data_IF_489582170305
#
_entry.id   IF_489582170305
#
_cell.length_a   1.000
_cell.length_b   1.000
_cell.length_c   1.000
_cell.angle_alpha   90.00
_cell.angle_beta   90.00
_cell.angle_gamma   90.00
#
_symmetry.space_group_name_H-M   'P 1'
#
loop_
_entity.id
_entity.type
_entity.pdbx_description
1 polymer ?
#
# COMPACT_ATOMS: atom_id res chain seq x y z
N UNK A 1 3.40 -13.42 -0.90
CA UNK A 1 3.36 -14.07 -2.44
C UNK A 1 4.70 -14.16 -3.13
N UNK A 2 5.02 -15.15 -3.55
CA UNK A 2 6.24 -15.58 -4.27
C UNK A 2 6.03 -14.74 -5.21
N UNK A 3 7.51 -13.70 -5.53
CA UNK A 3 7.45 -13.33 -6.99
C UNK A 3 8.75 -13.64 -7.27
N UNK A 4 9.58 -13.64 -8.78
CA UNK A 4 10.69 -13.75 -9.39
C UNK A 4 11.21 -12.56 -10.02
N UNK A 5 12.30 -12.69 -9.77
CA UNK A 5 12.85 -11.08 -10.26
C UNK A 5 14.44 -10.79 -10.58
N UNK A 6 14.39 -9.83 -11.40
CA UNK A 6 15.73 -9.97 -11.69
C UNK A 6 16.83 -8.62 -11.10
N UNK A 7 17.72 -8.56 -10.66
CA UNK A 7 18.52 -7.47 -10.84
C UNK A 7 19.75 -6.71 -11.93
N UNK A 8 19.73 -5.96 -12.51
CA UNK A 8 20.27 -5.32 -13.76
C UNK A 8 20.63 -3.84 -13.76
N UNK A 9 22.09 -3.65 -14.35
CA UNK A 9 23.23 -2.69 -14.60
C UNK A 9 23.42 -2.60 -16.13
N UNK A 10 24.19 -1.33 -16.51
CA UNK A 10 24.98 -1.40 -17.84
C UNK A 10 25.70 -2.57 -18.06
N UNK A 11 25.90 -3.65 -17.04
CA UNK A 11 26.52 -4.57 -17.47
C UNK A 11 25.95 -5.73 -18.14
N UNK A 12 24.62 -5.70 -18.07
CA UNK A 12 23.90 -6.56 -18.78
C UNK A 12 23.29 -6.38 -20.25
N UNK A 13 23.95 -4.91 -20.55
CA UNK A 13 24.04 -4.46 -21.75
C UNK A 13 22.62 -4.37 -22.16
N UNK A 14 22.71 -4.29 -23.54
CA UNK A 14 20.96 -4.33 -24.21
C UNK A 14 20.09 -5.09 -24.17
N UNK A 15 19.35 -5.23 -23.09
CA UNK A 15 18.35 -6.16 -22.31
C UNK A 15 17.19 -5.94 -23.59
N UNK A 16 16.66 -7.05 -24.21
CA UNK A 16 15.41 -7.05 -25.12
C UNK A 16 14.12 -7.60 -24.18
N UNK A 17 13.22 -6.41 -23.65
CA UNK A 17 12.34 -5.94 -22.29
C UNK A 17 11.28 -6.82 -23.10
N UNK A 18 10.90 -7.08 -24.28
CA UNK A 18 9.97 -7.78 -24.44
C UNK A 18 9.58 -9.28 -24.67
N UNK A 19 11.33 -9.80 -24.12
CA UNK A 19 11.07 -11.15 -24.21
C UNK A 19 11.26 -11.85 -22.64
N UNK A 20 12.02 -10.82 -21.82
CA UNK A 20 12.18 -10.81 -20.42
C UNK A 20 10.95 -10.51 -19.61
N UNK A 21 10.06 -9.68 -19.97
CA UNK A 21 8.54 -9.66 -19.38
C UNK A 21 8.08 -10.93 -19.45
N UNK A 22 8.09 -12.09 -19.95
CA UNK A 22 7.47 -13.12 -20.11
C UNK A 22 8.25 -14.16 -19.17
N UNK A 23 9.52 -14.03 -18.45
CA UNK A 23 10.26 -14.66 -17.48
C UNK A 23 10.16 -14.14 -16.29
N UNK A 24 10.14 -12.88 -15.88
CA UNK A 24 10.09 -12.24 -14.43
C UNK A 24 8.58 -11.48 -14.17
N UNK A 25 8.67 -11.71 -12.70
CA UNK A 25 7.36 -10.57 -12.20
C UNK A 25 8.10 -9.26 -12.31
N UNK A 26 9.25 -8.71 -12.06
CA UNK A 26 9.75 -7.71 -11.37
C UNK A 26 11.35 -7.71 -12.00
N UNK A 27 11.72 -6.00 -12.04
CA UNK A 27 13.41 -5.81 -12.22
C UNK A 27 13.40 -4.85 -10.80
N UNK A 28 14.68 -4.82 -10.72
CA UNK A 28 15.47 -3.92 -10.05
C UNK A 28 16.50 -3.34 -10.61
N UNK A 29 16.93 -1.98 -11.14
CA UNK A 29 17.39 -1.18 -12.19
C UNK A 29 18.79 -0.49 -11.04
N UNK A 30 19.99 -0.83 -11.41
CA UNK A 30 20.34 0.28 -11.33
C UNK A 30 20.33 1.26 -11.88
N UNK A 31 20.06 2.63 -11.07
CA UNK A 31 20.23 3.95 -11.40
C UNK A 31 21.46 4.25 -11.56
N UNK A 32 22.20 4.30 -10.36
CA UNK A 32 23.89 5.14 -10.26
C UNK A 32 24.84 4.66 -9.10
N UNK A 33 25.75 4.86 -9.23
CA UNK A 33 26.72 4.38 -7.91
C UNK A 33 26.80 6.52 -7.65
N UNK A 34 27.64 6.26 -6.07
CA UNK A 34 28.39 7.51 -5.45
C UNK A 34 27.46 8.77 -5.74
N UNK A 35 28.08 9.86 -5.84
CA UNK A 35 27.51 11.10 -5.32
C UNK A 35 26.50 11.60 -6.84
N UNK A 36 25.88 12.52 -6.24
CA UNK A 36 24.90 13.09 -7.73
C UNK A 36 25.73 14.15 -8.47
N UNK A 37 26.18 12.99 -9.57
CA UNK A 37 27.49 13.56 -10.75
C UNK A 37 26.38 13.02 -12.29
N UNK A 38 26.59 13.43 -13.31
CA UNK A 38 26.26 12.82 -14.33
C UNK A 38 26.56 11.43 -14.83
N UNK A 39 28.08 11.85 -14.59
CA UNK A 39 29.24 10.70 -15.14
C UNK A 39 28.90 9.56 -14.37
N UNK A 40 28.00 9.55 -12.88
CA UNK A 40 28.45 8.39 -11.86
C UNK A 40 26.31 8.05 -12.19
N UNK A 41 25.94 8.12 -13.32
CA UNK A 41 24.30 7.81 -13.64
C UNK A 41 24.99 6.25 -14.13
N UNK A 42 23.78 5.49 -14.27
CA UNK A 42 24.12 4.25 -14.89
C UNK A 42 23.79 4.16 -16.27
N UNK A 43 25.05 4.12 -17.45
CA UNK A 43 24.60 4.59 -19.29
C UNK A 43 23.22 3.61 -19.24
N UNK A 44 22.46 2.81 -18.83
CA UNK A 44 21.60 1.82 -19.57
C UNK A 44 20.03 1.93 -18.92
N UNK A 45 20.48 3.24 -17.36
CA UNK A 45 19.01 3.30 -16.16
C UNK A 45 18.17 4.08 -17.29
N UNK A 46 18.13 4.96 -18.25
CA UNK A 46 16.77 5.50 -18.63
C UNK A 46 16.73 4.58 -19.23
N UNK A 47 17.03 3.94 -20.14
CA UNK A 47 16.83 2.94 -21.39
C UNK A 47 15.72 2.09 -20.55
N UNK A 48 16.32 1.31 -19.31
CA UNK A 48 16.01 0.12 -18.72
C UNK A 48 14.64 0.76 -17.88
N UNK A 49 14.84 1.81 -17.40
CA UNK A 49 13.41 2.51 -16.42
C UNK A 49 12.05 2.41 -17.94
N UNK A 50 12.61 3.03 -18.54
CA UNK A 50 11.86 3.52 -20.04
C UNK A 50 10.80 1.69 -20.55
N UNK A 51 11.41 1.45 -20.82
CA UNK A 51 10.82 -0.20 -21.62
C UNK A 51 9.81 -0.58 -20.41
N UNK A 52 10.79 -0.78 -19.08
CA UNK A 52 9.37 -1.13 -17.90
C UNK A 52 8.52 -0.26 -17.78
N UNK A 53 8.58 0.76 -17.92
CA UNK A 53 7.18 1.51 -17.75
C UNK A 53 6.48 1.51 -18.64
N UNK A 54 7.08 1.34 -20.34
CA UNK A 54 6.34 0.91 -21.75
C UNK A 54 5.28 -0.15 -21.69
N UNK A 55 5.91 -1.41 -21.24
CA UNK A 55 5.94 -2.61 -20.78
C UNK A 55 4.61 -3.15 -19.25
N UNK A 56 5.01 -2.12 -19.00
CA UNK A 56 3.84 -2.65 -17.44
C UNK A 56 5.04 -3.57 -16.91
N UNK A 57 6.08 -3.34 -16.26
CA UNK A 57 7.08 -4.37 -15.86
C UNK A 57 7.17 -3.52 -14.41
N UNK A 58 6.57 -4.45 -13.02
CA UNK A 58 6.95 -3.65 -12.08
C UNK A 58 8.32 -3.59 -11.78
N UNK A 59 9.11 -2.52 -11.50
CA UNK A 59 10.18 -2.52 -11.49
C UNK A 59 10.81 -1.18 -9.73
N UNK A 60 11.81 -1.17 -9.41
CA UNK A 60 12.27 -0.50 -8.52
C UNK A 60 13.80 -0.43 -9.22
N UNK A 61 14.75 0.49 -7.76
CA UNK A 61 15.86 0.95 -8.49
C UNK A 61 16.71 0.67 -6.91
N UNK A 62 18.40 0.91 -8.02
CA UNK A 62 19.35 0.19 -6.67
C UNK A 62 20.17 1.53 -7.01
N UNK A 63 20.94 2.27 -5.70
CA UNK A 63 22.13 3.02 -5.79
C UNK A 63 23.53 2.44 -5.21
N UNK A 64 24.27 2.23 -5.78
CA UNK A 64 25.69 1.60 -5.42
C UNK A 64 26.25 2.52 -4.65
N UNK A 65 26.36 2.61 -3.42
CA UNK A 65 26.93 3.46 -2.24
C UNK A 65 28.58 3.66 -2.51
N UNK A 66 29.05 4.77 -2.30
CA UNK A 66 30.48 5.17 -1.96
C UNK A 66 30.88 5.95 -0.93
N UNK A 67 29.57 6.13 -0.12
CA UNK A 67 29.48 7.21 0.72
C UNK A 67 30.34 6.46 2.10
N UNK A 68 31.17 7.91 2.73
CA UNK A 68 32.54 7.83 3.89
C UNK A 68 31.57 8.46 4.96
N UNK A 69 30.76 9.46 4.83
CA UNK A 69 29.93 10.26 5.78
C UNK A 69 28.37 10.28 5.63
N UNK A 70 27.45 10.80 6.72
CA UNK A 70 26.12 11.17 6.62
C UNK A 70 26.20 12.02 5.01
N UNK A 71 27.02 13.22 5.31
CA UNK A 71 26.38 14.28 3.89
C UNK A 71 26.80 13.73 2.75
N UNK A 72 27.83 12.52 2.20
CA UNK A 72 27.82 12.12 1.12
C UNK A 72 26.61 11.19 0.69
N UNK A 73 26.32 10.58 1.95
CA UNK A 73 24.60 9.59 1.64
C UNK A 73 23.49 10.68 1.44
N UNK A 74 23.64 11.94 1.72
CA UNK A 74 22.12 12.58 1.23
C UNK A 74 22.75 13.25 -0.12
N UNK A 75 23.82 13.16 -0.79
CA UNK A 75 24.25 13.06 -2.16
C UNK A 75 23.90 12.12 -2.99
N UNK A 76 24.14 10.82 -2.61
CA UNK A 76 23.53 9.45 -2.51
C UNK A 76 22.48 9.63 -3.12
N UNK A 77 21.50 9.82 -1.99
CA UNK A 77 19.93 10.06 -2.15
C UNK A 77 19.46 11.15 -2.85
N UNK A 78 19.88 12.14 -3.13
CA UNK A 78 19.84 13.35 -4.05
C UNK A 78 19.75 12.95 -5.73
N UNK A 79 21.01 12.11 -5.80
CA UNK A 79 21.33 11.09 -6.94
C UNK A 79 19.96 10.66 -7.84
N UNK A 80 19.39 9.51 -7.01
CA UNK A 80 18.14 8.51 -6.97
C UNK A 80 17.19 9.47 -7.40
N UNK A 81 16.92 10.49 -6.71
CA UNK A 81 15.51 11.60 -6.46
C UNK A 81 15.85 12.31 -8.06
N UNK A 82 16.73 12.53 -8.64
CA UNK A 82 16.90 13.50 -9.85
C UNK A 82 16.64 12.11 -11.15
N UNK A 83 16.87 11.19 -10.94
CA UNK A 83 16.87 9.94 -11.90
C UNK A 83 15.42 9.32 -11.79
N UNK A 84 14.97 9.12 -10.65
CA UNK A 84 13.97 8.49 -10.53
C UNK A 84 12.24 9.45 -10.78
N UNK A 85 12.24 10.40 -10.16
CA UNK A 85 11.04 11.65 -10.28
C UNK A 85 9.41 11.25 -11.34
N UNK A 86 10.49 10.82 -12.15
CA UNK A 86 9.12 10.70 -13.46
C UNK A 86 9.13 9.45 -13.38
N UNK A 87 9.70 8.47 -12.47
CA UNK A 87 8.66 6.99 -12.90
C UNK A 87 8.05 6.88 -12.00
N UNK A 88 6.79 5.73 -12.05
CA UNK A 88 6.21 5.60 -11.08
C UNK A 88 6.60 3.53 -10.58
N UNK A 89 7.60 3.42 -9.61
CA UNK A 89 7.98 2.64 -8.92
C UNK A 89 7.36 1.24 -8.14
N UNK A 90 7.05 0.64 -8.37
CA UNK A 90 6.25 -0.49 -7.95
C UNK A 90 7.27 -1.45 -6.98
N UNK A 91 8.57 -1.48 -6.94
CA UNK A 91 9.86 -1.80 -5.93
C UNK A 91 10.44 -0.91 -5.56
N UNK A 92 11.07 -0.79 -4.00
CA UNK A 92 11.42 -0.17 -3.44
C UNK A 92 12.99 0.61 -3.85
N UNK A 93 13.39 1.63 -3.79
CA UNK A 93 14.78 1.70 -3.88
C UNK A 93 15.74 1.55 -2.65
N UNK A 94 16.81 0.93 -3.27
CA UNK A 94 17.35 -0.12 -2.30
C UNK A 94 18.96 0.40 -2.06
N UNK A 95 19.34 0.62 -1.00
CA UNK A 95 20.62 1.37 -1.10
C UNK A 95 21.60 -0.16 -0.69
N UNK A 96 22.85 -0.22 -1.72
CA UNK A 96 23.49 -1.21 -2.09
C UNK A 96 24.65 -0.71 -1.17
N UNK A 97 24.95 -1.23 0.13
CA UNK A 97 25.86 -1.20 1.08
C UNK A 97 27.00 -2.46 1.61
N UNK A 98 27.67 -2.55 0.12
CA UNK A 98 29.29 -3.83 -0.10
C UNK A 98 30.43 -2.90 -0.54
N UNK A 99 30.49 -1.83 -1.04
CA UNK A 99 31.78 -1.20 -1.38
C UNK A 99 32.91 -1.37 0.12
N UNK A 100 33.82 -2.62 0.16
CA UNK A 100 34.99 -2.67 0.78
C UNK A 100 36.18 -1.44 1.18
N UNK A 101 36.07 -0.21 0.00
CA UNK A 101 36.85 0.46 -0.14
C UNK A 101 36.53 1.85 0.74
N UNK A 102 35.04 1.77 0.59
CA UNK A 102 34.27 3.27 1.43
C UNK A 102 33.67 3.19 2.34
N UNK A 103 31.97 2.50 1.95
CA UNK A 103 31.46 2.20 2.82
C UNK A 103 32.24 1.03 4.11
N UNK A 104 32.31 0.25 3.48
CA UNK A 104 33.06 -0.98 3.96
C UNK A 104 34.20 -0.55 5.25
N UNK A 105 34.79 0.35 5.33
CA UNK A 105 36.24 0.98 5.83
C UNK A 105 34.95 1.87 7.16
N UNK A 106 34.34 2.02 7.21
CA UNK A 106 33.51 2.84 8.12
C UNK A 106 32.97 1.44 9.11
N UNK A 107 33.10 1.99 10.44
CA UNK A 107 32.56 1.32 11.82
C UNK A 107 30.81 0.85 11.51
N UNK A 108 30.46 0.17 12.29
CA UNK A 108 29.05 -0.72 12.24
C UNK A 108 27.87 0.71 12.32
N UNK A 109 28.36 1.64 13.45
CA UNK A 109 27.33 2.49 13.65
C UNK A 109 27.79 4.15 12.55
N UNK A 110 28.40 4.27 11.70
CA UNK A 110 29.35 4.92 10.77
C UNK A 110 28.18 4.80 9.74
N UNK A 111 28.36 3.73 9.53
CA UNK A 111 27.86 2.76 8.10
C UNK A 111 26.53 2.93 8.59
N UNK A 112 25.69 2.61 9.75
CA UNK A 112 24.49 2.78 10.36
C UNK A 112 23.55 4.53 10.32
N UNK A 113 24.29 5.25 10.45
CA UNK A 113 24.29 6.58 10.34
C UNK A 113 23.82 7.25 8.67
N UNK A 114 25.12 6.19 7.62
CA UNK A 114 25.24 6.45 6.59
C UNK A 114 23.75 6.27 5.87
N UNK A 115 23.42 4.80 6.06
CA UNK A 115 21.94 4.33 6.00
C UNK A 115 20.89 4.69 5.77
N UNK A 116 20.99 5.62 7.63
CA UNK A 116 19.89 6.13 7.89
C UNK A 116 19.26 7.89 7.05
N UNK A 117 20.75 8.34 6.93
CA UNK A 117 20.66 9.55 6.35
C UNK A 117 20.29 9.60 4.65
N UNK A 118 20.39 8.59 4.24
CA UNK A 118 20.25 7.96 2.90
C UNK A 118 18.69 8.38 2.61
N UNK A 119 18.17 7.05 3.82
CA UNK A 119 16.31 7.15 3.99
C UNK A 119 16.05 7.91 4.03
N UNK A 120 16.21 8.59 5.50
CA UNK A 120 15.57 9.77 5.66
C UNK A 120 15.58 10.81 4.38
N UNK A 121 16.39 11.19 3.53
CA UNK A 121 16.17 12.31 2.87
C UNK A 121 15.10 11.42 1.86
N UNK A 122 15.33 10.56 1.59
CA UNK A 122 14.56 9.83 0.31
C UNK A 122 13.15 9.54 0.93
N UNK A 123 12.82 8.94 2.14
CA UNK A 123 11.30 9.18 2.93
C UNK A 123 10.40 10.61 3.02
N UNK A 124 11.73 11.27 3.41
CA UNK A 124 11.12 12.85 3.64
C UNK A 124 9.97 13.48 2.16
N UNK A 125 10.80 12.24 1.07
CA UNK A 125 10.55 13.29 -0.53
C UNK A 125 9.36 11.96 -1.06
N UNK A 126 9.10 11.43 -0.07
CA UNK A 126 7.82 10.59 -0.39
C UNK A 126 7.91 8.99 -1.18
N UNK A 127 9.45 8.76 -0.95
CA UNK A 127 9.57 7.22 -1.50
C UNK A 127 10.17 6.03 -0.24
N UNK A 128 9.76 5.10 -0.94
CA UNK A 128 9.97 3.77 -0.26
C UNK A 128 11.22 2.95 -0.15
N UNK A 129 12.11 3.03 0.70
CA UNK A 129 13.44 2.61 1.15
C UNK A 129 13.50 1.49 1.46
N UNK A 130 14.77 0.86 1.07
CA UNK A 130 15.07 -0.61 1.77
C UNK A 130 16.70 -0.63 1.29
N UNK A 131 17.67 -1.40 2.42
CA UNK A 131 18.82 -1.92 2.23
C UNK A 131 18.97 -3.29 1.50
N UNK A 132 20.47 -3.25 0.70
CA UNK A 132 20.77 -4.09 0.28
C UNK A 132 21.90 -4.78 0.46
N UNK A 133 22.26 -5.82 0.87
CA UNK A 133 24.00 -6.46 1.57
C UNK A 133 23.66 -7.57 0.98
N UNK A 134 25.24 -8.16 1.07
CA UNK A 134 25.50 -9.69 1.28
C UNK A 134 25.07 -10.05 2.85
N UNK A 135 24.84 -11.73 3.06
CA UNK A 135 24.63 -11.96 4.02
C UNK A 135 25.45 -11.92 4.97
N UNK A 136 27.01 -11.99 4.88
CA UNK A 136 28.09 -11.35 5.50
C UNK A 136 27.98 -10.36 6.09
N UNK A 137 27.78 -8.90 5.56
CA UNK A 137 27.55 -7.56 5.66
C UNK A 137 26.44 -7.98 6.75
N UNK A 138 25.16 -8.45 6.41
CA UNK A 138 23.83 -8.47 7.24
C UNK A 138 24.34 -8.65 8.73
N UNK A 139 25.05 -9.96 8.83
CA UNK A 139 25.52 -10.06 9.70
C UNK A 139 26.58 -9.71 10.71
N UNK A 140 27.29 -9.02 10.04
CA UNK A 140 28.55 -8.27 10.83
C UNK A 140 29.03 -7.05 10.64
N UNK A 141 27.91 -6.19 9.59
CA UNK A 141 28.42 -4.87 9.59
C UNK A 141 26.36 -3.76 9.66
N UNK A 142 25.61 -4.58 9.41
CA UNK A 142 24.33 -3.91 9.45
C UNK A 142 24.12 -4.42 10.59
N UNK A 143 24.26 -4.57 11.58
CA UNK A 143 23.82 -5.40 13.15
C UNK A 143 22.61 -4.43 13.76
N UNK A 144 23.01 -2.86 13.50
CA UNK A 144 22.07 -1.84 14.26
C UNK A 144 20.60 -1.81 14.23
N UNK A 145 19.53 -2.07 15.16
CA UNK A 145 18.32 -1.91 15.57
C UNK A 145 17.52 -0.78 13.98
N UNK A 146 18.07 0.24 13.46
CA UNK A 146 17.69 0.91 12.37
C UNK A 146 17.27 0.16 11.42
N UNK A 147 18.07 -0.71 10.94
CA UNK A 147 17.82 -1.42 10.10
C UNK A 147 16.38 -2.24 9.91
N UNK A 148 15.94 -2.33 11.22
CA UNK A 148 14.53 -3.57 11.26
C UNK A 148 12.76 -2.33 10.92
N UNK A 149 13.88 -0.94 10.36
CA UNK A 149 12.74 0.09 9.88
C UNK A 149 12.52 -0.38 8.48
N UNK A 150 13.76 -0.78 7.65
CA UNK A 150 13.75 -1.12 6.47
C UNK A 150 13.45 -2.13 5.55
N UNK A 151 13.00 -2.30 4.26
CA UNK A 151 12.53 -3.80 3.89
C UNK A 151 14.59 -3.91 3.67
N UNK A 152 14.74 -5.28 3.85
CA UNK A 152 15.99 -6.26 3.63
C UNK A 152 15.98 -6.63 2.19
N UNK A 153 16.84 -6.71 1.33
CA UNK A 153 17.33 -7.51 0.06
C UNK A 153 18.94 -7.90 0.90
N UNK A 154 18.12 -9.03 0.89
CA UNK A 154 19.63 -10.07 1.46
C UNK A 154 20.26 -10.93 0.14
N UNK A 155 21.98 -10.98 -0.45
CA UNK A 155 22.54 -11.66 -1.32
C UNK A 155 23.23 -12.70 -0.63
N UNK A 156 23.00 -14.16 -1.08
CA UNK A 156 23.51 -15.17 -0.22
C UNK A 156 23.48 -16.43 -1.67
N UNK A 157 24.50 -16.40 -2.52
CA UNK A 157 24.18 -17.77 -3.29
C UNK A 157 24.08 -18.76 -2.89
N UNK A 158 22.77 -19.33 -2.36
CA UNK A 158 22.85 -20.81 -1.46
C UNK A 158 21.61 -21.66 -1.86
N UNK A 159 21.64 -22.71 -1.32
CA UNK A 159 20.46 -23.48 -1.38
C UNK A 159 19.41 -23.35 -0.47
N UNK A 160 19.57 -22.26 0.78
CA UNK A 160 19.20 -21.51 1.85
C UNK A 160 19.66 -20.58 2.08
N UNK A 161 18.98 -19.69 2.13
CA UNK A 161 19.29 -17.89 2.89
C UNK A 161 19.74 -18.38 4.58
N UNK A 162 19.52 -18.63 4.99
CA UNK A 162 20.27 -19.36 6.32
C UNK A 162 20.23 -17.38 7.47
N UNK A 163 18.58 -16.85 7.40
CA UNK A 163 19.30 -15.42 8.03
C UNK A 163 18.41 -15.67 9.01
N UNK A 164 18.60 -15.13 10.26
CA UNK A 164 18.02 -15.36 11.44
C UNK A 164 16.72 -14.42 11.52
N UNK A 165 16.84 -13.05 11.09
CA UNK A 165 15.70 -11.96 10.73
C UNK A 165 15.12 -12.03 9.81
N UNK A 166 14.06 -11.09 9.61
CA UNK A 166 12.88 -11.04 8.20
C UNK A 166 13.68 -10.58 7.47
N UNK A 167 13.36 -10.93 6.29
CA UNK A 167 13.66 -10.15 5.02
C UNK A 167 12.53 -10.16 3.79
N UNK A 168 12.71 -9.40 2.76
CA UNK A 168 11.69 -9.28 1.87
C UNK A 168 11.96 -9.92 0.74
N UNK A 169 13.33 -9.86 0.15
CA UNK A 169 13.85 -10.12 -0.93
C UNK A 169 15.08 -10.69 -1.00
N UNK A 170 15.24 -11.70 -1.54
CA UNK A 170 16.70 -12.51 -1.48
C UNK A 170 16.92 -12.85 -2.85
N UNK A 171 18.23 -12.05 -3.38
CA UNK A 171 19.11 -12.42 -4.57
C UNK A 171 20.36 -13.92 -3.91
N UNK A 172 19.23 -15.00 -4.58
CA UNK A 172 20.09 -16.30 -4.79
C UNK A 172 20.98 -17.05 -6.02
N UNK A 173 21.30 -16.08 -7.24
CA UNK A 173 22.06 -16.53 -7.86
C UNK A 173 22.55 -14.99 -8.51
N UNK A 174 24.01 -14.94 -8.66
CA UNK A 174 24.34 -14.10 -9.87
C UNK A 174 24.77 -14.61 -11.15
N UNK A 175 24.50 -16.21 -11.37
CA UNK A 175 24.88 -16.87 -12.85
C UNK A 175 23.73 -17.29 -13.20
N UNK A 176 22.63 -16.25 -13.43
CA UNK A 176 20.81 -17.14 -14.02
C UNK A 176 21.17 -16.54 -15.06
N UNK A 177 20.03 -17.51 -16.09
CA UNK A 177 20.38 -17.16 -17.57
C UNK A 177 18.61 -16.36 -17.42
N UNK A 178 18.56 -15.59 -18.31
CA UNK A 178 16.77 -15.04 -18.79
C UNK A 178 16.77 -14.95 -20.36
N UNK A 179 16.08 -15.01 -20.92
CA UNK A 179 16.00 -15.28 -22.31
C UNK A 179 15.74 -13.62 -22.15
N UNK A 180 16.45 -13.08 -23.85
CA UNK A 180 16.36 -11.72 -23.61
C UNK A 180 17.38 -11.34 -23.03
N UNK A 181 18.26 -11.41 -22.33
CA UNK A 181 19.97 -11.19 -21.27
C UNK A 181 21.13 -11.68 -22.26
N UNK A 182 21.92 -11.57 -22.25
CA UNK A 182 22.96 -11.97 -23.53
C UNK A 182 24.07 -12.79 -22.25
N UNK A 183 24.18 -11.84 -21.19
CA UNK A 183 25.44 -12.33 -20.12
C UNK A 183 24.22 -13.12 -19.07
N UNK A 184 25.40 -13.50 -18.05
CA UNK A 184 24.43 -13.40 -16.79
C UNK A 184 23.77 -12.63 -16.33
N UNK A 185 22.76 -13.07 -15.20
CA UNK A 185 21.90 -12.21 -14.28
C UNK A 185 22.04 -12.51 -13.03
N UNK A 186 21.69 -11.42 -12.45
CA UNK A 186 21.19 -11.89 -11.00
C UNK A 186 19.65 -12.03 -10.61
N UNK A 187 19.64 -13.57 -9.82
CA UNK A 187 17.88 -13.87 -9.76
C UNK A 187 17.44 -13.39 -8.14
N UNK A 188 16.44 -12.92 -8.25
CA UNK A 188 15.72 -12.79 -6.93
C UNK A 188 14.56 -13.68 -6.31
N UNK A 189 13.95 -13.73 -5.31
CA UNK A 189 12.86 -13.99 -5.09
C UNK A 189 12.05 -12.84 -3.94
N UNK A 190 11.41 -12.29 -4.23
CA UNK A 190 10.33 -11.42 -3.69
C UNK A 190 9.17 -12.13 -2.92
N UNK A 191 9.26 -11.95 -1.75
CA UNK A 191 8.54 -12.20 -0.64
C UNK A 191 6.94 -11.32 -0.16
N UNK A 192 7.33 -10.56 -0.64
CA UNK A 192 6.39 -9.35 0.01
C UNK A 192 5.89 -8.50 -1.60
N UNK A 193 4.33 -8.09 -1.09
CA UNK A 193 3.99 -7.48 -2.17
C UNK A 193 3.88 -6.16 -2.19
N UNK A 194 5.07 -5.68 -3.03
CA UNK A 194 5.46 -4.03 -3.40
C UNK A 194 4.59 -3.66 -3.77
N UNK A 195 4.34 -4.04 -4.99
CA UNK A 195 3.13 -3.40 -5.67
C UNK A 195 1.75 -2.57 -5.19
N UNK A 196 1.41 -3.16 -4.04
CA UNK A 196 0.29 -2.85 -3.47
C UNK A 196 0.59 -2.17 -2.30
N UNK A 197 1.82 -2.82 -1.32
CA UNK A 197 1.95 -1.76 0.02
C UNK A 197 2.88 -0.34 -0.58
N UNK A 198 3.07 0.07 -1.78
CA UNK A 198 3.66 1.11 -2.27
C UNK A 198 3.12 1.79 -2.74
N UNK A 199 1.84 1.48 -3.94
CA UNK A 199 0.85 2.12 -4.07
C UNK A 199 -0.57 2.44 -3.06
N UNK A 200 -1.14 1.69 -2.29
CA UNK A 200 -1.44 2.42 -0.91
C UNK A 200 -0.84 3.32 0.17
N UNK A 201 0.44 3.23 -0.15
CA UNK A 201 1.07 4.38 0.68
C UNK A 201 1.03 5.66 0.03
N UNK A 202 1.06 5.38 -1.47
CA UNK A 202 1.01 6.67 -2.22
C UNK A 202 2.57 7.31 -2.07
N UNK A 203 3.49 6.18 -2.12
CA UNK A 203 5.05 6.34 -2.16
C UNK A 203 5.39 6.26 -3.71
N UNK A 204 6.70 6.41 -3.97
CA UNK A 204 7.50 6.63 -5.38
C UNK A 204 6.64 7.21 -6.53
N UNK A 205 6.06 8.11 -6.60
CA UNK A 205 5.42 8.34 -7.57
C UNK A 205 4.28 8.56 -7.53
N UNK A 206 3.86 7.19 -7.46
CA UNK A 206 2.65 7.07 -6.98
C UNK A 206 1.47 7.58 -6.25
N UNK A 207 0.32 8.31 -6.53
CA UNK A 207 -0.63 8.69 -6.07
C UNK A 207 -0.91 8.34 -4.69
N UNK A 208 -1.15 8.66 -3.56
CA UNK A 208 -1.52 7.74 -2.53
C UNK A 208 -3.21 7.54 -2.68
N UNK A 209 -3.29 5.91 -3.01
CA UNK A 209 -4.89 5.54 -3.21
C UNK A 209 -5.52 6.27 -2.08
N UNK A 210 -6.03 7.53 -2.43
CA UNK A 210 -7.31 8.37 -1.94
C UNK A 210 -8.67 7.66 -2.30
N UNK A 211 -9.13 6.93 -1.19
CA UNK A 211 -10.02 6.13 -1.74
C UNK A 211 -11.31 7.25 -2.46
N UNK A 212 -12.02 7.20 -3.81
CA UNK A 212 -12.46 8.34 -4.34
C UNK A 212 -13.59 8.63 -3.79
N UNK A 213 -13.64 10.04 -3.40
CA UNK A 213 -14.99 10.51 -2.17
C UNK A 213 -16.18 10.38 -3.31
N UNK A 214 -16.39 9.31 -2.61
CA UNK A 214 -18.18 8.51 -3.90
C UNK A 214 -19.29 9.10 -2.67
N UNK A 215 -18.99 9.09 -2.09
CA UNK A 215 -19.95 9.61 -0.23
C UNK A 215 -19.96 11.00 0.17
N UNK A 216 -20.70 12.07 0.12
CA UNK A 216 -20.77 13.37 0.38
C UNK A 216 -21.26 13.33 1.97
N UNK A 217 -20.97 14.58 2.52
CA UNK A 217 -21.76 14.68 3.71
C UNK A 217 -23.20 15.11 3.65
N UNK A 218 -23.71 14.46 4.27
CA UNK A 218 -25.32 14.22 4.42
C UNK A 218 -25.87 12.79 4.32
N UNK A 219 -25.01 12.36 3.16
CA UNK A 219 -25.44 10.84 2.90
C UNK A 219 -25.32 9.63 4.12
N UNK A 220 -26.49 8.31 4.20
CA UNK A 220 -26.54 7.63 4.77
C UNK A 220 -25.53 6.52 4.97
N UNK A 221 -25.25 5.85 5.27
CA UNK A 221 -24.43 4.50 5.08
C UNK A 221 -24.33 3.60 5.74
N UNK A 222 -24.46 2.19 4.90
CA UNK A 222 -23.89 0.89 5.89
C UNK A 222 -22.90 0.94 5.91
N UNK A 223 -21.82 0.06 6.85
CA UNK A 223 -20.39 0.02 7.11
C UNK A 223 -20.36 -1.46 7.80
N UNK A 224 -19.24 -2.08 7.52
CA UNK A 224 -18.70 -3.15 8.59
C UNK A 224 -17.55 -2.74 9.65
N UNK A 225 -16.55 -1.91 9.12
CA UNK A 225 -15.64 -1.41 10.33
C UNK A 225 -15.98 -0.07 10.36
N UNK A 226 -15.39 0.79 11.47
CA UNK A 226 -15.14 2.18 11.86
C UNK A 226 -13.65 2.14 12.59
N UNK A 227 -13.00 3.06 12.32
CA UNK A 227 -11.53 3.49 12.13
C UNK A 227 -11.70 4.99 13.47
N UNK A 228 -10.59 4.77 14.08
CA UNK A 228 -10.55 6.10 15.49
C UNK A 228 -10.45 7.34 14.88
N UNK A 229 -9.70 7.02 13.76
CA UNK A 229 -9.41 8.22 13.59
C UNK A 229 -9.23 8.08 11.76
N UNK A 230 -9.08 9.89 11.50
CA UNK A 230 -9.34 9.16 9.45
C UNK A 230 -7.57 8.63 9.20
N UNK A 231 -6.66 8.83 9.75
CA UNK A 231 -5.40 8.53 9.38
C UNK A 231 -5.51 6.76 9.54
N UNK A 232 -6.33 6.01 11.03
CA UNK A 232 -5.76 4.89 11.45
C UNK A 232 -5.98 4.00 10.54
N UNK A 233 -4.73 2.97 10.77
CA UNK A 233 -5.09 1.68 9.86
C UNK A 233 -5.51 0.87 10.32
N UNK A 234 -5.78 0.60 11.98
CA UNK A 234 -6.78 -0.66 12.75
C UNK A 234 -8.21 -0.72 12.42
N UNK A 235 -8.57 -1.42 12.02
CA UNK A 235 -10.56 -1.20 12.14
C UNK A 235 -10.86 -1.71 13.38
N UNK A 236 -11.83 -0.97 13.61
CA UNK A 236 -12.47 -1.76 14.72
C UNK A 236 -14.22 -2.23 14.17
N UNK A 237 -14.62 -2.84 15.45
CA UNK A 237 -15.80 -3.47 14.94
C UNK A 237 -17.22 -2.54 15.71
N UNK A 238 -17.78 -1.85 14.93
CA UNK A 238 -18.84 -0.51 15.51
C UNK A 238 -20.12 -1.59 16.40
N UNK A 239 -20.27 -0.39 17.32
CA UNK A 239 -21.82 -0.90 17.81
C UNK A 239 -23.19 -0.99 17.00
N UNK A 240 -23.10 -0.13 15.73
CA UNK A 240 -23.78 0.14 15.12
C UNK A 240 -23.21 -0.03 13.34
N UNK A 241 -23.88 -0.66 12.60
CA UNK A 241 -23.33 -0.84 11.69
C UNK A 241 -23.57 -0.06 10.59
N UNK A 242 -24.29 1.52 10.81
CA UNK A 242 -24.77 2.13 9.66
C UNK A 242 -24.81 3.77 10.55
N UNK A 243 -24.82 4.74 9.38
CA UNK A 243 -24.98 6.33 10.26
C UNK A 243 -24.92 7.05 9.24
N UNK A 244 -24.50 8.24 9.40
CA UNK A 244 -24.71 9.39 8.87
C UNK A 244 -23.20 10.14 8.46
N UNK A 245 -22.88 10.51 7.39
CA UNK A 245 -21.55 10.99 6.76
C UNK A 245 -21.82 12.68 7.30
N UNK A 246 -20.85 13.30 8.67
CA UNK A 246 -21.05 14.15 9.13
C UNK A 246 -20.05 15.33 8.60
N UNK A 247 -18.97 14.64 8.54
CA UNK A 247 -17.23 15.26 8.02
C UNK A 247 -16.55 14.56 7.19
N UNK A 248 -16.31 15.67 5.86
CA UNK A 248 -15.40 14.58 4.93
C UNK A 248 -13.65 15.28 5.01
N UNK A 249 -12.68 14.56 5.29
CA UNK A 249 -11.54 14.70 5.52
C UNK A 249 -10.56 14.77 4.08
N UNK A 250 -10.38 15.21 3.48
CA UNK A 250 -9.76 15.19 1.69
C UNK A 250 -8.52 14.20 2.02
N UNK A 251 -8.32 13.46 1.22
CA UNK A 251 -6.90 12.84 1.24
C UNK A 251 -6.62 12.04 2.52
N UNK A 252 -7.87 11.94 3.17
CA UNK A 252 -7.79 10.99 4.41
C UNK A 252 -7.38 9.34 3.82
N UNK A 253 -7.28 8.88 4.43
CA UNK A 253 -7.32 6.97 4.82
C UNK A 253 -8.83 6.67 4.94
N UNK A 254 -9.31 7.09 5.78
CA UNK A 254 -10.80 7.26 6.61
C UNK A 254 -11.72 8.46 6.07
N UNK A 255 -11.85 8.44 5.07
CA UNK A 255 -12.08 10.60 4.87
C UNK A 255 -13.54 10.79 5.39
N UNK A 256 -14.33 9.68 5.82
CA UNK A 256 -16.08 9.90 6.08
C UNK A 256 -15.93 10.17 7.53
N UNK A 257 -16.22 10.89 8.44
CA UNK A 257 -16.96 10.75 9.30
C UNK A 257 -18.37 10.45 9.84
N UNK A 258 -18.37 9.13 10.86
CA UNK A 258 -20.03 9.18 10.76
C UNK A 258 -20.72 9.73 12.12
N UNK A 259 -21.63 10.03 12.07
CA UNK A 259 -22.44 11.02 13.53
C UNK A 259 -21.62 11.50 14.02
N UNK A 260 -21.66 12.18 15.15
CA UNK A 260 -21.30 12.95 15.93
C UNK A 260 -19.90 12.31 16.26
N UNK A 261 -18.99 11.86 15.88
CA UNK A 261 -17.54 11.61 15.76
C UNK A 261 -17.50 10.05 16.55
N UNK A 262 -18.40 9.15 15.73
CA UNK A 262 -18.34 7.92 16.49
C UNK A 262 -17.75 6.61 15.59
N UNK A 263 -16.53 7.26 14.70
CA UNK A 263 -15.72 6.63 14.09
C UNK A 263 -15.54 6.72 12.65
N UNK A 264 -14.39 6.91 12.17
CA UNK A 264 -13.96 6.81 10.57
C UNK A 264 -14.21 5.72 9.86
N UNK A 265 -14.69 6.31 8.77
CA UNK A 265 -14.91 4.96 7.55
C UNK A 265 -14.38 5.83 6.15
N UNK A 266 -14.02 4.23 5.12
CA UNK A 266 -13.85 4.56 3.74
C UNK A 266 -14.70 3.48 2.92
N UNK A 267 -14.27 4.26 1.59
CA UNK A 267 -15.20 3.24 0.48
C UNK A 267 -14.65 2.07 0.54
N UNK A 268 -13.43 1.45 0.98
CA UNK A 268 -13.57 -0.25 1.41
C UNK A 268 -14.32 -0.90 2.50
N UNK A 269 -14.68 -0.26 3.42
CA UNK A 269 -15.74 -0.71 4.37
C UNK A 269 -17.38 -0.40 4.48
N UNK A 270 -17.70 0.82 3.43
CA UNK A 270 -18.68 1.38 3.17
C UNK A 270 -19.59 0.26 2.23
N UNK A 271 -20.75 -0.34 2.51
CA UNK A 271 -21.30 -1.73 1.90
C UNK A 271 -22.42 -0.92 0.83
N UNK A 272 -22.64 0.45 1.09
CA UNK A 272 -23.51 0.56 -0.10
C UNK A 272 -24.32 2.21 1.00
N UNK A 273 -25.19 3.39 -0.08
CA UNK A 273 -25.35 3.82 0.78
C UNK A 273 -27.52 3.62 1.27
N UNK A 274 -27.59 4.39 2.58
CA UNK A 274 -28.89 3.59 2.74
C UNK A 274 -30.24 4.59 3.00
N UNK A 275 -31.20 4.47 2.94
CA UNK A 275 -32.49 5.88 3.31
C UNK A 275 -33.40 5.07 3.95
N UNK A 276 -33.62 6.38 4.88
CA UNK A 276 -34.78 5.88 5.93
C UNK A 276 -36.30 6.74 5.56
N UNK A 277 -37.21 5.60 5.43
CA UNK A 277 -38.54 5.99 5.35
C UNK A 277 -39.04 6.84 6.75
N UNK A 278 -40.18 7.62 6.55
CA UNK A 278 -40.32 8.25 7.37
C UNK A 278 -41.89 8.96 7.79
N UNK A 279 -42.61 8.66 8.17
CA UNK A 279 -44.06 8.62 8.46
C UNK A 279 -44.50 9.10 9.77
N UNK A 280 -44.43 10.36 10.43
CA UNK A 280 -44.58 10.94 11.49
C UNK A 280 -45.72 11.09 11.74
N UNK A 281 -46.87 11.47 10.72
CA UNK A 281 -47.92 11.83 11.17
C UNK A 281 -49.49 10.93 11.42
N UNK A 282 -48.47 9.19 10.44
CA UNK A 282 -49.60 8.56 10.94
C UNK A 282 -49.83 8.17 12.22
N UNK A 283 -51.52 8.14 12.48
CA UNK A 283 -52.33 8.11 14.24
C UNK A 283 -52.18 6.46 14.42
N UNK A 284 -52.48 5.40 13.03
CA UNK A 284 -52.61 4.29 13.12
C UNK A 284 -51.71 3.06 14.14
N UNK A 285 -52.02 2.09 13.97
CA UNK A 285 -50.92 0.92 14.61
C UNK A 285 -50.82 -0.13 13.73
N UNK A 286 -51.29 -0.09 12.10
CA UNK A 286 -50.64 -1.03 11.41
C UNK A 286 -49.66 -0.75 10.52
N UNK A 287 -48.38 -1.20 10.33
CA UNK A 287 -46.93 -1.20 9.86
C UNK A 287 -47.52 -0.73 8.42
N UNK A 288 -48.55 -2.09 8.01
CA UNK A 288 -48.53 -2.42 6.65
C UNK A 288 -49.38 -0.61 5.84
N UNK A 289 -50.03 -0.62 6.95
CA UNK A 289 -51.33 0.66 6.31
C UNK A 289 -49.88 1.98 6.30
N UNK A 290 -49.05 2.14 7.15
CA UNK A 290 -48.33 2.72 6.99
C UNK A 290 -47.38 3.18 6.47
N UNK A 291 -47.08 1.63 5.81
CA UNK A 291 -46.41 1.92 4.42
C UNK A 291 -46.85 2.08 2.76
N UNK A 292 -48.35 1.58 3.12
CA UNK A 292 -49.37 1.99 1.94
C UNK A 292 -49.82 3.16 1.97
N UNK A 293 -49.24 4.32 2.87
CA UNK A 293 -49.83 5.62 2.93
C UNK A 293 -48.75 6.38 2.44
N UNK A 294 -47.48 6.10 2.42
CA UNK A 294 -46.10 6.33 1.86
C UNK A 294 -45.99 6.14 0.44
N UNK A 295 -46.73 5.10 -0.02
CA UNK A 295 -46.72 4.64 -1.28
C UNK A 295 -45.48 3.19 -1.39
N UNK A 296 -45.24 2.80 0.14
CA UNK A 296 -44.28 1.74 0.03
C UNK A 296 -44.88 0.40 -0.46
N UNK A 297 -43.86 -0.68 -1.12
CA UNK A 297 -44.14 -2.12 -1.26
C UNK A 297 -44.65 -2.62 0.22
N UNK A 298 -45.90 -3.26 0.24
CA UNK A 298 -46.82 -3.88 1.11
C UNK A 298 -46.41 -5.43 1.69
N UNK A 299 -45.75 -5.78 0.77
CA UNK A 299 -45.70 -7.41 0.46
C UNK A 299 -44.40 -7.74 2.00
N UNK A 300 -44.34 -9.18 1.99
CA UNK A 300 -44.26 -9.64 3.59
C UNK A 300 -42.71 -9.70 2.83
N UNK A 301 -42.19 -10.18 1.82
CA UNK A 301 -40.97 -9.94 1.22
C UNK A 301 -40.23 -8.52 1.45
N UNK A 302 -40.92 -7.54 1.29
CA UNK A 302 -40.14 -6.18 1.48
C UNK A 302 -40.38 -6.00 3.18
N UNK A 303 -41.54 -6.60 3.85
CA UNK A 303 -41.02 -6.00 5.41
C UNK A 303 -39.78 -7.01 6.11
N UNK A 304 -39.83 -8.56 5.45
CA UNK A 304 -39.05 -9.04 5.59
C UNK A 304 -37.47 -8.61 5.56
N UNK A 305 -37.09 -7.77 4.37
CA UNK A 305 -36.15 -7.28 3.94
C UNK A 305 -35.34 -6.02 4.68
N UNK A 306 -36.72 -4.58 4.99
CA UNK A 306 -36.90 -3.43 6.07
C UNK A 306 -36.44 -4.18 7.71
N UNK A 307 -37.34 -5.49 7.95
CA UNK A 307 -37.25 -6.05 9.36
C UNK A 307 -35.61 -6.56 8.94
N UNK A 308 -35.04 -7.01 8.36
CA UNK A 308 -33.43 -7.54 8.45
C UNK A 308 -32.45 -6.24 8.45
N UNK A 309 -32.55 -5.02 7.59
CA UNK A 309 -32.28 -4.07 7.69
C UNK A 309 -32.03 -3.47 9.23
N UNK A 310 -33.27 -3.21 9.61
CA UNK A 310 -33.21 -2.94 10.86
C UNK A 310 -33.28 -3.35 12.50
N UNK A 311 -32.27 -4.67 11.91
CA UNK A 311 -32.06 -5.72 13.12
C UNK A 311 -32.71 -6.98 13.33
N UNK A 312 -33.68 -6.76 13.02
CA UNK A 312 -35.25 -8.08 13.01
C UNK A 312 -34.76 -9.31 12.22
N UNK A 313 -33.75 -9.97 12.24
CA UNK A 313 -33.24 -11.33 11.42
C UNK A 313 -34.33 -12.11 11.31
N UNK A 314 -35.19 -12.68 12.10
CA UNK A 314 -36.02 -13.62 12.27
C UNK A 314 -37.42 -13.03 11.84
N UNK A 315 -37.58 -12.53 10.92
CA UNK A 315 -39.42 -11.59 10.91
C UNK A 315 -40.21 -12.17 10.16
N UNK A 316 -41.30 -13.00 11.41
CA UNK A 316 -42.31 -13.52 11.10
C UNK A 316 -43.38 -12.88 11.05
N UNK A 317 -43.77 -11.18 11.18
CA UNK A 317 -44.43 -9.97 10.85
C UNK A 317 -45.28 -10.52 12.28
N UNK A 318 -45.10 -11.00 13.49
CA UNK A 318 -45.71 -10.57 14.69
C UNK A 318 -46.18 -9.42 15.19
N UNK A 319 -46.96 -9.22 15.71
CA UNK A 319 -47.64 -7.74 15.80
C UNK A 319 -46.27 -7.15 16.62
N UNK A 320 -45.50 -7.23 17.77
CA UNK A 320 -44.01 -6.72 17.97
C UNK A 320 -43.48 -6.18 17.16
N UNK A 321 -42.71 -6.86 15.92
CA UNK A 321 -41.93 -6.97 15.27
C UNK A 321 -42.87 -5.51 14.34
N UNK A 322 -43.72 -5.94 14.09
CA UNK A 322 -44.62 -5.02 12.78
C UNK A 322 -44.69 -3.34 13.79
N UNK A 323 -44.89 -3.28 15.29
CA UNK A 323 -44.79 -2.42 16.29
C UNK A 323 -43.81 -1.82 16.65
N UNK A 324 -42.25 -2.34 16.60
CA UNK A 324 -41.48 -2.13 16.56
C UNK A 324 -40.76 -1.43 15.38
N UNK A 325 -41.34 -2.07 13.91
CA UNK A 325 -40.56 -0.83 12.56
C UNK A 325 -41.76 -0.17 12.74
N UNK A 326 -42.87 -0.14 12.98
CA UNK A 326 -43.88 1.11 12.65
C UNK A 326 -43.28 2.45 13.64
N UNK A 327 -42.64 2.14 15.23
CA UNK A 327 -42.38 3.31 15.67
C UNK A 327 -40.88 4.14 14.98
N UNK A 328 -40.21 3.00 14.48
CA UNK A 328 -39.19 3.50 13.76
C UNK A 328 -39.30 4.53 12.43
N UNK A 329 -40.62 4.32 11.94
CA UNK A 329 -41.35 4.57 10.75
C UNK A 329 -41.95 6.32 11.32
N UNK A 330 -42.46 6.50 12.48
CA UNK A 330 -43.01 7.31 12.57
C UNK A 330 -42.00 8.06 13.67
N UNK A 331 -40.69 7.64 13.67
CA UNK A 331 -39.65 8.13 14.26
C UNK A 331 -38.82 8.95 13.45
N UNK A 332 -39.09 8.65 11.87
CA UNK A 332 -38.13 9.42 10.68
C UNK A 332 -36.65 8.14 10.50
N UNK A 333 -36.75 7.28 11.48
CA UNK A 333 -35.39 5.92 11.64
C UNK A 333 -35.69 4.52 11.04
N UNK A 334 -36.66 4.68 10.27
CA UNK A 334 -36.75 3.24 9.45
C UNK A 334 -35.96 3.27 8.38
N UNK A 335 -34.35 2.12 8.57
CA UNK A 335 -34.00 2.12 7.26
C UNK A 335 -34.46 1.16 6.25
N UNK A 336 -34.51 1.43 4.74
CA UNK A 336 -35.32 0.77 3.64
C UNK A 336 -33.79 0.45 2.79
#
# INVERSE_FOLDING_TARGET
>A
MLTNGIDVSQYQGLINWEVVKNHIDFAIIRCGYGQDIIGQDDELFKRNADECTRLNIPFGVYLYSYAKNVEDARGEARHVMRLVKDYKMAYPIYYDLEDENTTGRQSNEVIANIAKAFADELEANGYFVGMYASLYWWKTKLTSEIFDKYTRWVANYAAELNFDKDYDMWQYSSTGWVEGISTIVDLNYCYKDFPKIISEAGKNNFNKNIPVERYKVGDNVRFNYVFLTSESTNPLRPYRNVGRITRIVKNARNPYLIGEDQGWVNDQVIEGKINYLSNPDYVGDSFVNALKQIGEDISFENRSRIARLNGINNYVGSATQNLELLQLLKDGRLIS
#
